data_IF_608480192073
#
_entry.id   IF_608480192073
#
_cell.length_a   1.000
_cell.length_b   1.000
_cell.length_c   1.000
_cell.angle_alpha   90.00
_cell.angle_beta   90.00
_cell.angle_gamma   90.00
#
_symmetry.space_group_name_H-M   'P 1'
#
loop_
_entity.id
_entity.type
_entity.pdbx_description
1 polymer ?
#
# COMPACT_ATOMS: atom_id res chain seq x y z
N UNK A 1 -0.85 -7.12 -22.05
CA UNK A 1 -0.95 -6.60 -21.00
C UNK A 1 -1.89 -5.63 -20.45
N UNK A 2 -2.93 -5.96 -19.66
CA UNK A 2 -3.93 -5.09 -19.10
C UNK A 2 -3.00 -4.70 -17.85
N UNK A 3 -2.61 -3.63 -17.59
CA UNK A 3 -2.09 -3.26 -16.55
C UNK A 3 -3.31 -3.48 -15.36
N UNK A 4 -3.45 -3.22 -14.18
CA UNK A 4 -4.33 -3.41 -13.30
C UNK A 4 -4.47 -1.83 -13.06
N UNK A 5 -5.80 -1.04 -13.60
CA UNK A 5 -6.68 0.00 -12.98
C UNK A 5 -5.77 1.45 -12.92
N UNK A 6 -4.56 1.67 -14.40
CA UNK A 6 -4.22 2.82 -14.34
C UNK A 6 -3.51 3.54 -12.97
N UNK A 7 -3.40 2.80 -12.11
CA UNK A 7 -2.89 3.53 -10.38
C UNK A 7 -1.48 2.89 -10.19
N UNK A 8 -1.00 4.21 -9.93
CA UNK A 8 0.93 3.35 -9.62
C UNK A 8 1.12 3.74 -7.87
N UNK A 9 0.22 4.96 -7.59
CA UNK A 9 0.19 5.36 -5.81
C UNK A 9 -0.48 4.88 -4.89
N UNK A 10 0.00 4.42 -4.17
CA UNK A 10 -0.69 3.58 -2.78
C UNK A 10 -1.17 4.34 -1.88
N UNK A 11 -2.09 5.38 -2.20
CA UNK A 11 -2.75 6.31 -1.35
C UNK A 11 -3.93 5.82 -0.76
N UNK A 12 -3.75 6.04 0.34
CA UNK A 12 -4.39 5.47 1.69
C UNK A 12 -6.00 5.91 1.53
N UNK A 13 -6.29 6.99 0.82
CA UNK A 13 -7.85 7.42 0.45
C UNK A 13 -8.00 7.45 -1.17
N UNK A 14 -7.69 6.57 -2.08
CA UNK A 14 -8.15 6.67 -3.42
C UNK A 14 -9.25 5.77 -3.58
N UNK A 15 -10.29 6.04 -3.99
CA UNK A 15 -11.22 5.23 -3.78
C UNK A 15 -12.14 4.77 -5.23
N UNK A 16 -11.89 3.13 -4.96
CA UNK A 16 -12.16 2.50 -6.21
C UNK A 16 -13.75 2.27 -5.82
N UNK A 17 -14.83 1.69 -5.94
CA UNK A 17 -16.13 1.67 -5.47
C UNK A 17 -16.44 0.96 -6.47
N UNK A 18 -15.88 0.83 -7.70
CA UNK A 18 -16.81 -0.25 -8.90
C UNK A 18 -16.21 -1.91 -8.56
N UNK A 19 -16.59 -2.10 -7.19
CA UNK A 19 -16.02 -3.27 -7.14
C UNK A 19 -17.31 -4.35 -7.02
N UNK A 20 -17.34 -5.74 -6.55
CA UNK A 20 -18.26 -6.70 -6.16
C UNK A 20 -17.35 -7.50 -5.43
N UNK A 21 -17.80 -7.59 -4.01
CA UNK A 21 -17.38 -8.54 -3.17
C UNK A 21 -17.82 -10.04 -3.30
N UNK A 22 -17.19 -10.95 -3.58
CA UNK A 22 -18.20 -12.17 -3.10
C UNK A 22 -17.28 -13.21 -2.10
N UNK A 23 -18.49 -13.68 -1.59
CA UNK A 23 -18.13 -14.75 -0.67
C UNK A 23 -17.16 -16.33 -1.40
N UNK A 24 -16.58 -16.42 -1.35
CA UNK A 24 -15.66 -18.14 -1.61
C UNK A 24 -16.19 -19.00 -1.36
N UNK A 25 -17.68 -19.42 -1.43
CA UNK A 25 -18.92 -20.56 -0.83
C UNK A 25 -19.53 -20.15 0.19
N UNK A 26 -20.31 -20.56 0.27
CA UNK A 26 -21.49 -20.03 1.19
C UNK A 26 -21.29 -20.36 2.77
N UNK A 27 -21.31 -19.23 3.44
CA UNK A 27 -20.74 -19.15 5.15
C UNK A 27 -19.23 -19.34 5.08
N UNK A 28 -18.51 -19.63 4.10
CA UNK A 28 -16.95 -19.44 4.13
C UNK A 28 -16.21 -18.71 5.05
N UNK A 29 -16.61 -17.43 5.47
CA UNK A 29 -16.14 -16.12 5.90
C UNK A 29 -15.06 -15.71 5.26
N UNK A 30 -14.68 -16.34 3.77
CA UNK A 30 -13.64 -16.15 2.96
C UNK A 30 -14.24 -15.01 2.11
N UNK A 31 -13.35 -13.85 1.30
CA UNK A 31 -14.43 -13.32 0.42
C UNK A 31 -12.69 -12.75 -0.62
N UNK A 32 -13.49 -12.41 -1.63
CA UNK A 32 -12.79 -12.01 -2.48
C UNK A 32 -13.42 -10.76 -3.73
N UNK A 33 -12.68 -10.03 -3.91
CA UNK A 33 -12.26 -9.25 -5.31
C UNK A 33 -11.93 -9.96 -6.46
N UNK A 34 -12.73 -10.08 -7.85
CA UNK A 34 -12.32 -10.84 -8.84
C UNK A 34 -11.97 -9.04 -9.56
N UNK A 35 -10.77 -8.61 -9.99
CA UNK A 35 -9.92 -7.41 -10.10
C UNK A 35 -9.23 -7.61 -11.58
N UNK A 36 -8.74 -9.52 -11.54
CA UNK A 36 -7.53 -10.06 -12.64
C UNK A 36 -6.25 -9.52 -12.60
N UNK A 37 -6.00 -10.18 -11.00
CA UNK A 37 -4.44 -9.75 -11.26
C UNK A 37 -3.49 -10.68 -12.08
N UNK A 38 -2.66 -9.81 -12.58
CA UNK A 38 -1.69 -10.56 -13.67
C UNK A 38 -0.31 -10.78 -13.12
N UNK A 39 0.27 -10.44 -11.82
CA UNK A 39 0.90 -11.23 -10.57
C UNK A 39 0.92 -10.73 -9.47
N UNK A 40 2.06 -11.36 -9.14
CA UNK A 40 1.97 -10.87 -7.46
C UNK A 40 2.19 -9.20 -6.86
N UNK A 41 1.19 -8.83 -6.24
CA UNK A 41 1.55 -7.69 -5.73
C UNK A 41 0.75 -7.62 -4.51
N UNK A 42 0.71 -5.99 -3.93
CA UNK A 42 -0.20 -5.68 -2.53
C UNK A 42 -1.41 -4.92 -2.60
N UNK A 43 -2.20 -5.08 -2.04
CA UNK A 43 -3.44 -4.44 -1.91
C UNK A 43 -3.83 -3.63 -0.85
N UNK A 44 -4.58 -2.61 -0.57
CA UNK A 44 -5.55 -2.34 1.03
C UNK A 44 -6.89 -2.59 1.15
N UNK A 45 -7.41 -2.74 1.56
CA UNK A 45 -8.78 -2.61 2.13
C UNK A 45 -9.14 -1.94 3.15
N UNK A 46 -10.07 -0.78 2.69
CA UNK A 46 -10.80 -0.09 3.38
C UNK A 46 -12.38 -0.26 3.89
N UNK A 47 -12.94 -0.68 5.02
CA UNK A 47 -13.96 -0.51 5.55
C UNK A 47 -14.34 0.15 6.63
N UNK A 48 -15.44 0.51 6.51
CA UNK A 48 -16.75 1.47 7.43
C UNK A 48 -16.67 0.95 9.31
N UNK A 49 -16.48 1.48 9.85
CA UNK A 49 -15.99 0.96 11.34
C UNK A 49 -17.54 1.00 11.55
N UNK A 50 -18.16 2.10 11.43
CA UNK A 50 -19.50 2.54 12.13
C UNK A 50 -19.42 3.23 13.45
N UNK A 51 -19.50 2.43 14.58
CA UNK A 51 -19.87 2.89 15.63
C UNK A 51 -18.48 2.69 16.45
N UNK A 52 -17.06 1.54 16.07
CA UNK A 52 -16.45 1.06 16.49
C UNK A 52 -15.35 2.00 16.31
N UNK A 53 -15.11 2.91 16.73
CA UNK A 53 -14.37 3.78 16.26
C UNK A 53 -12.59 3.90 16.76
N UNK A 54 -12.43 2.71 17.52
CA UNK A 54 -11.20 2.23 18.09
C UNK A 54 -10.56 0.92 17.15
N UNK A 55 -11.63 0.57 16.18
CA UNK A 55 -10.96 -0.63 15.73
C UNK A 55 -10.06 -0.07 14.12
N UNK A 56 -9.47 -0.59 13.98
CA UNK A 56 -8.62 -0.76 12.62
C UNK A 56 -9.53 -0.36 11.70
N UNK A 57 -9.37 0.12 10.37
CA UNK A 57 -10.55 0.14 9.01
C UNK A 57 -9.36 0.29 8.02
N UNK A 58 -8.19 -0.01 8.13
CA UNK A 58 -7.57 -0.08 6.70
C UNK A 58 -6.79 -1.43 7.51
N UNK A 59 -6.65 -2.11 5.95
CA UNK A 59 -5.73 -3.23 5.99
C UNK A 59 -4.88 -3.96 4.87
N UNK A 60 -3.74 -4.38 4.86
CA UNK A 60 -2.57 -4.25 4.11
C UNK A 60 -2.64 -5.82 3.68
N UNK A 61 -2.53 -6.15 2.54
CA UNK A 61 -2.35 -7.85 2.17
C UNK A 61 -1.45 -8.06 0.83
N UNK A 62 -0.79 -9.16 0.67
CA UNK A 62 -0.18 -9.75 -0.48
C UNK A 62 -0.83 -10.84 -1.16
N UNK A 63 -1.28 -10.25 -2.64
CA UNK A 63 -1.17 -11.56 -3.06
C UNK A 63 0.41 -12.19 -3.45
N UNK A 64 0.09 -13.76 -3.30
CA UNK A 64 1.05 -14.33 -3.88
C UNK A 64 0.61 -14.86 -4.89
N UNK A 65 2.24 -15.23 -5.93
CA UNK A 65 1.86 -14.94 -7.55
C UNK A 65 1.10 -16.12 -8.45
N UNK A 66 0.58 -16.87 -7.30
CA UNK A 66 -0.81 -17.94 -7.87
C UNK A 66 -2.39 -17.28 -7.60
N UNK A 67 -2.50 -16.25 -7.01
CA UNK A 67 -3.57 -15.61 -6.56
C UNK A 67 -4.00 -14.93 -7.71
N UNK A 68 -5.12 -15.47 -8.18
CA UNK A 68 -5.75 -14.68 -9.47
C UNK A 68 -6.68 -13.94 -9.07
N UNK A 69 -7.25 -13.88 -7.38
CA UNK A 69 -8.16 -12.79 -6.72
C UNK A 69 -7.46 -11.91 -5.61
N UNK A 70 -8.16 -10.83 -5.26
CA UNK A 70 -7.71 -10.33 -4.24
C UNK A 70 -8.31 -10.95 -2.49
N UNK A 71 -8.25 -11.52 -2.00
CA UNK A 71 -8.81 -12.72 -0.75
C UNK A 71 -8.34 -12.49 0.56
N UNK A 72 -9.63 -12.09 1.38
CA UNK A 72 -9.35 -12.16 3.03
C UNK A 72 -10.32 -12.88 3.38
N UNK A 73 -9.81 -13.44 4.75
CA UNK A 73 -10.78 -13.92 6.02
C UNK A 73 -11.48 -12.40 6.61
N UNK A 74 -13.21 -12.70 7.22
CA UNK A 74 -13.67 -12.25 8.20
C UNK A 74 -12.93 -12.00 9.76
N UNK A 75 -12.07 -12.88 9.79
CA UNK A 75 -10.82 -12.90 11.09
C UNK A 75 -9.87 -11.51 10.78
N UNK A 76 -9.12 -11.60 9.73
CA UNK A 76 -8.44 -10.59 9.21
C UNK A 76 -8.74 -9.65 9.42
N UNK A 77 -10.07 -9.30 8.81
CA UNK A 77 -10.83 -7.86 9.04
C UNK A 77 -11.29 -7.60 10.12
N UNK A 78 -11.06 -8.05 11.45
CA UNK A 78 -11.63 -7.91 12.73
C UNK A 78 -13.40 -8.01 12.54
N UNK A 79 -13.67 -9.14 11.83
CA UNK A 79 -15.21 -9.23 11.18
C UNK A 79 -15.67 -8.05 10.35
N UNK A 80 -15.44 -7.28 10.13
CA UNK A 80 -16.00 -6.19 9.57
C UNK A 80 -16.25 -6.26 7.87
N UNK A 81 -16.42 -7.70 7.47
CA UNK A 81 -16.88 -7.75 6.19
C UNK A 81 -17.79 -8.85 6.91
N UNK A 82 -18.16 -9.29 7.55
CA UNK A 82 -19.23 -10.55 8.10
C UNK A 82 -18.57 -11.15 9.54
N UNK A 83 -20.00 -11.57 9.72
CA UNK A 83 -20.09 -12.00 11.06
C UNK A 83 -19.32 -11.87 12.32
N UNK A 84 -18.99 -12.33 13.42
CA UNK A 84 -18.59 -12.02 14.71
C UNK A 84 -19.14 -11.20 15.43
N UNK A 85 -18.88 -10.57 16.75
CA UNK A 85 -19.51 -10.08 17.64
C UNK A 85 -20.15 -8.87 17.67
N UNK A 86 -19.14 -8.62 16.12
CA UNK A 86 -19.71 -7.24 15.77
C UNK A 86 -20.49 -6.43 14.80
N UNK A 87 -21.28 -7.67 14.42
CA UNK A 87 -22.57 -7.86 13.15
C UNK A 87 -21.42 -7.34 12.25
N UNK A 88 -20.72 -7.83 11.36
CA UNK A 88 -20.18 -7.27 10.77
C UNK A 88 -21.30 -7.97 8.77
N UNK A 89 -20.57 -6.48 8.04
CA UNK A 89 -21.38 -7.35 6.70
C UNK A 89 -20.24 -6.84 5.52
N UNK A 90 -20.29 -7.19 4.23
CA UNK A 90 -19.63 -7.19 3.47
C UNK A 90 -20.02 -5.74 2.55
N UNK A 91 -21.11 -5.10 2.96
CA UNK A 91 -20.95 -3.45 2.52
C UNK A 91 -20.42 -2.51 3.57
N UNK A 92 -19.66 -2.70 4.40
CA UNK A 92 -18.81 -2.30 4.99
C UNK A 92 -17.34 -1.74 4.03
N UNK A 93 -17.36 -2.69 3.49
CA UNK A 93 -16.21 -2.68 2.24
C UNK A 93 -16.31 -1.26 1.80
N UNK A 94 -15.62 -0.49 1.54
CA UNK A 94 -15.48 0.48 1.21
C UNK A 94 -14.63 1.10 -0.10
N UNK A 95 -13.70 0.82 0.21
CA UNK A 95 -12.47 0.91 -0.99
C UNK A 95 -10.91 -0.19 -0.93
N UNK A 96 -11.00 -0.58 -2.25
CA UNK A 96 -10.10 -1.37 -2.69
C UNK A 96 -8.95 -0.48 -2.92
N UNK A 97 -7.54 -0.92 -3.42
CA UNK A 97 -6.81 -0.23 -3.66
C UNK A 97 -5.19 -0.86 -3.93
N UNK A 98 -4.69 -1.43 -5.23
CA UNK A 98 -3.78 -2.43 -5.27
C UNK A 98 -2.16 -1.61 -5.89
N UNK A 99 -1.25 -1.82 -5.58
CA UNK A 99 0.13 -1.80 -6.03
C UNK A 99 0.86 -2.90 -6.34
N UNK A 100 1.47 -2.11 -7.81
CA UNK A 100 2.28 -2.85 -8.75
C UNK A 100 3.59 -2.58 -8.27
N UNK A 101 4.60 -3.27 -7.70
CA UNK A 101 5.75 -2.80 -7.51
C UNK A 101 6.67 -3.05 -8.75
N UNK A 102 6.41 -3.45 -9.99
CA UNK A 102 6.63 -3.48 -10.91
C UNK A 102 6.47 -2.62 -11.74
N UNK A 103 5.31 -1.69 -11.32
CA UNK A 103 5.00 -0.52 -12.10
C UNK A 103 5.67 0.78 -11.40
N UNK A 104 6.82 1.05 -11.78
CA UNK A 104 7.50 2.49 -11.62
C UNK A 104 8.32 2.83 -9.93
N UNK A 105 9.78 2.14 -9.95
CA UNK A 105 10.81 3.49 -9.33
C UNK A 105 11.26 4.27 -10.83
N UNK A 106 10.29 4.94 -11.14
CA UNK A 106 10.60 5.62 -12.33
C UNK A 106 10.53 7.18 -11.28
N UNK A 107 9.88 7.15 -10.36
CA UNK A 107 10.18 8.87 -9.39
C UNK A 107 11.91 8.50 -8.80
N UNK A 108 12.94 9.26 -9.88
CA UNK A 108 13.95 9.42 -9.27
C UNK A 108 13.75 10.17 -8.21
N UNK A 109 13.99 9.53 -6.63
CA UNK A 109 13.92 9.71 -5.15
C UNK A 109 14.77 10.79 -5.78
N UNK A 110 14.47 12.70 -5.30
CA UNK A 110 15.46 13.48 -5.18
C UNK A 110 16.63 13.14 -4.20
N UNK A 111 17.79 13.30 -4.53
CA UNK A 111 19.20 12.65 -3.93
C UNK A 111 18.93 13.77 -2.96
N UNK A 112 19.20 12.94 -1.63
CA UNK A 112 18.88 13.74 -0.53
C UNK A 112 19.91 15.32 -0.37
N UNK A 113 19.35 16.33 0.03
CA UNK A 113 20.11 17.70 0.12
C UNK A 113 21.19 17.38 0.80
N UNK A 114 20.95 16.49 1.36
CA UNK A 114 22.53 15.89 2.59
C UNK A 114 23.90 15.68 1.97
N UNK A 115 23.40 15.11 0.65
CA UNK A 115 24.55 14.68 -0.29
C UNK A 115 25.37 15.55 -0.56
N UNK A 116 24.40 16.62 -1.44
CA UNK A 116 25.74 18.41 -1.40
C UNK A 116 26.05 19.16 -0.38
N UNK A 117 25.15 18.66 0.45
CA UNK A 117 25.87 19.28 1.95
C UNK A 117 27.27 19.07 2.43
N UNK A 118 27.45 17.02 2.40
CA UNK A 118 28.41 16.74 2.79
C UNK A 118 29.43 16.62 1.88
N UNK A 119 29.36 17.22 0.83
CA UNK A 119 30.04 17.20 -1.06
C UNK A 119 30.65 18.74 -0.39
N UNK A 120 29.79 19.84 -0.30
CA UNK A 120 30.26 21.48 0.59
C UNK A 120 31.09 21.34 1.16
N UNK A 121 30.80 20.41 2.47
CA UNK A 121 31.36 20.57 3.68
C UNK A 121 32.81 19.94 3.73
N UNK A 122 32.81 18.28 3.29
CA UNK A 122 34.46 18.38 2.39
C UNK A 122 35.18 19.01 1.88
N UNK A 123 34.60 19.39 0.81
CA UNK A 123 34.78 20.80 -0.26
C UNK A 123 35.61 21.82 0.80
N UNK A 124 35.02 22.58 1.85
CA UNK A 124 35.25 23.35 2.51
C UNK A 124 36.19 23.15 3.77
N UNK A 125 36.18 22.21 3.89
CA UNK A 125 37.34 21.43 5.23
C UNK A 125 39.02 21.55 4.09
N UNK A 126 38.64 20.72 2.82
CA UNK A 126 39.90 21.03 2.20
C UNK A 126 40.64 22.10 1.72
N UNK A 127 39.92 22.94 1.68
CA UNK A 127 39.79 24.54 0.97
C UNK A 127 40.50 25.24 2.38
N UNK A 128 40.11 24.87 3.47
CA UNK A 128 40.99 25.61 4.58
C UNK A 128 42.31 24.77 4.79
N UNK A 129 42.39 23.83 4.77
CA UNK A 129 43.54 22.68 5.01
C UNK A 129 44.74 23.36 4.33
N UNK A 130 44.20 23.44 2.58
CA UNK A 130 45.17 24.06 2.16
C UNK A 130 46.19 25.40 2.15
N UNK A 131 45.05 26.32 2.80
CA UNK A 131 45.44 28.05 3.27
C UNK A 131 46.17 27.77 4.13
N UNK A 132 46.11 26.81 5.19
CA UNK A 132 47.42 26.56 6.12
C UNK A 132 48.43 26.24 5.57
N UNK A 133 48.77 25.52 5.11
CA UNK A 133 49.73 24.11 4.43
C UNK A 133 50.64 25.79 3.74
N UNK A 134 50.15 26.58 3.10
CA UNK A 134 50.81 27.33 1.99
C UNK A 134 51.79 28.76 2.96
N UNK A 135 51.19 29.08 4.53
CA UNK A 135 51.84 30.13 5.00
C UNK A 135 52.93 29.41 5.92
N UNK A 136 53.81 28.56 6.06
CA UNK A 136 54.56 27.64 6.98
C UNK A 136 55.63 28.19 5.79
#
# INVERSE_FOLDING_TARGET
MEFFAGNTNLVQDLKDKSFTAVENGTDSGQWYLDVGPTGPGYFLLKFGTGNHKDMANTYFFQNTGEMTKLVWSNEQVNFLSGGGNIKGNIGKLSHYTTYDAAFGQTGEIPEPATLALVGLGLFAIGAVRRRRSSHS
#
